data_IF_788667696312
#
_entry.id   IF_788667696312
#
_cell.length_a   1.000
_cell.length_b   1.000
_cell.length_c   1.000
_cell.angle_alpha   90.00
_cell.angle_beta   90.00
_cell.angle_gamma   90.00
#
_symmetry.space_group_name_H-M   'P 1'
#
loop_
_entity.id
_entity.type
_entity.pdbx_description
1 polymer ?
#
# COMPACT_ATOMS: atom_id res chain seq x y z
N UNK A 1 -6.98 44.54 19.42
CA UNK A 1 -6.21 44.71 18.19
C UNK A 1 -5.28 43.07 17.83
N UNK A 2 -5.70 42.55 16.86
CA UNK A 2 -4.68 40.92 17.34
C UNK A 2 -3.47 40.84 16.43
N UNK A 3 -3.02 40.77 17.35
CA UNK A 3 -1.57 40.72 16.98
C UNK A 3 -1.35 39.57 15.90
N UNK A 4 -1.08 38.62 14.52
CA UNK A 4 -0.90 37.83 13.91
C UNK A 4 0.46 37.70 13.90
N UNK A 5 1.16 36.44 14.84
CA UNK A 5 2.07 36.16 14.13
C UNK A 5 2.82 35.13 12.91
N UNK A 6 3.28 35.88 11.71
CA UNK A 6 3.83 34.74 10.66
C UNK A 6 5.28 34.17 11.24
N UNK A 7 4.92 32.60 11.26
CA UNK A 7 5.83 31.60 11.62
C UNK A 7 6.71 31.62 9.99
N UNK A 8 7.85 32.69 9.79
CA UNK A 8 8.50 31.95 8.47
C UNK A 8 9.25 31.04 9.16
N UNK A 9 9.42 30.03 8.13
CA UNK A 9 10.29 28.77 8.65
C UNK A 9 11.32 28.70 7.38
N UNK A 10 12.05 29.70 7.80
CA UNK A 10 13.19 29.33 6.80
C UNK A 10 14.12 28.21 6.80
N UNK A 11 13.28 27.23 5.54
CA UNK A 11 14.38 26.12 5.40
C UNK A 11 15.23 26.89 4.51
N UNK A 12 16.72 26.66 5.18
CA UNK A 12 18.14 26.99 4.88
C UNK A 12 18.73 25.47 4.06
N UNK A 13 17.91 25.16 2.40
CA UNK A 13 18.57 23.72 2.11
C UNK A 13 20.01 24.30 2.35
N UNK A 14 20.78 22.84 2.87
CA UNK A 14 22.29 22.46 2.92
C UNK A 14 22.37 22.25 1.65
N UNK A 15 23.37 22.13 0.75
CA UNK A 15 23.64 21.41 -0.68
C UNK A 15 24.33 20.05 -0.03
N UNK A 16 23.72 19.03 -0.28
CA UNK A 16 24.27 17.46 -0.58
C UNK A 16 24.01 17.13 -1.73
N UNK A 17 25.40 17.05 -2.66
CA UNK A 17 25.13 16.45 -3.89
C UNK A 17 25.22 15.13 -3.65
N UNK A 18 23.83 14.37 -3.57
CA UNK A 18 24.17 12.61 -4.11
C UNK A 18 22.59 12.78 -4.88
N UNK A 19 22.65 12.33 -6.08
CA UNK A 19 21.61 12.77 -7.13
C UNK A 19 21.12 11.33 -7.54
N UNK A 20 19.79 10.62 -7.53
CA UNK A 20 19.08 11.28 -8.78
C UNK A 20 18.09 12.82 -8.07
N UNK A 21 17.21 12.01 -7.10
CA UNK A 21 16.16 13.06 -6.23
C UNK A 21 15.60 12.36 -5.01
N UNK A 22 15.24 12.81 -4.13
CA UNK A 22 14.48 12.21 -3.14
C UNK A 22 12.67 12.23 -4.00
N UNK A 23 11.81 11.86 -3.26
CA UNK A 23 10.47 11.38 -3.60
C UNK A 23 9.66 11.62 -2.35
N UNK A 24 8.51 12.37 -2.96
CA UNK A 24 7.54 12.77 -2.00
C UNK A 24 6.29 11.91 -2.80
N UNK A 25 5.41 11.16 -2.00
CA UNK A 25 4.53 10.82 -2.96
C UNK A 25 3.00 10.79 -1.80
N UNK A 26 1.67 10.79 -2.46
CA UNK A 26 0.69 10.79 -2.32
C UNK A 26 -0.40 9.56 -2.31
N UNK A 27 -0.79 8.65 -1.79
CA UNK A 27 -1.38 7.34 -2.59
C UNK A 27 -2.97 7.14 -1.81
N UNK A 28 -3.80 7.40 -2.49
CA UNK A 28 -5.30 7.46 -2.29
C UNK A 28 -6.25 6.35 -2.91
N UNK A 29 -6.50 5.37 -2.19
CA UNK A 29 -7.65 4.02 -2.25
C UNK A 29 -8.73 4.63 -2.29
N UNK A 30 -10.16 4.11 -2.74
CA UNK A 30 -10.92 4.02 -2.76
C UNK A 30 -11.54 2.99 -3.82
N UNK A 31 -12.77 2.40 -2.73
CA UNK A 31 -13.87 1.85 -3.47
C UNK A 31 -15.02 2.10 -4.39
N UNK A 32 -15.47 3.82 -3.31
CA UNK A 32 -16.32 4.56 -4.35
C UNK A 32 -16.19 4.90 -5.78
N UNK A 33 -15.25 4.56 -5.79
CA UNK A 33 -15.19 4.57 -8.03
C UNK A 33 -15.76 3.44 -8.09
N UNK A 34 -16.24 2.21 -8.00
CA UNK A 34 -17.25 1.24 -8.26
C UNK A 34 -18.85 1.34 -7.42
N UNK A 35 -18.76 2.64 -7.31
CA UNK A 35 -19.92 3.00 -5.87
C UNK A 35 -20.46 1.81 -5.38
N UNK A 36 -19.18 1.48 -4.24
CA UNK A 36 -19.63 0.04 -2.97
C UNK A 36 -19.05 0.98 -1.79
N UNK A 37 -19.16 1.02 -0.73
CA UNK A 37 -18.32 1.07 0.35
C UNK A 37 -18.40 0.04 1.61
N UNK A 38 -18.08 -1.14 0.99
CA UNK A 38 -17.07 -2.51 1.93
C UNK A 38 -16.08 -2.49 1.73
N UNK A 39 -15.39 -3.87 2.99
CA UNK A 39 -14.59 -4.32 2.88
C UNK A 39 -13.35 -3.36 2.82
N UNK A 40 -12.16 -3.43 2.09
CA UNK A 40 -11.27 -2.41 2.11
C UNK A 40 -11.84 -1.27 1.34
N UNK A 41 -12.44 -0.19 1.92
CA UNK A 41 -13.19 1.15 1.58
C UNK A 41 -11.98 1.66 0.98
N UNK A 42 -11.00 2.35 1.79
CA UNK A 42 -10.32 3.45 1.63
C UNK A 42 -8.96 3.47 2.54
N UNK A 43 -7.87 3.58 1.46
CA UNK A 43 -6.54 4.27 2.02
C UNK A 43 -6.13 5.48 1.81
N UNK A 44 -5.38 5.54 2.66
CA UNK A 44 -4.53 7.49 2.44
C UNK A 44 -3.07 6.97 2.88
N UNK A 45 -2.25 7.02 2.19
CA UNK A 45 -0.70 7.18 2.62
C UNK A 45 0.48 8.59 2.21
N UNK A 46 0.92 8.29 2.93
CA UNK A 46 2.21 10.06 2.61
C UNK A 46 3.23 9.10 3.16
N UNK A 47 4.18 8.94 1.84
CA UNK A 47 5.67 8.64 2.10
C UNK A 47 6.78 9.78 1.47
N UNK A 48 7.64 9.88 2.18
CA UNK A 48 9.58 10.57 1.44
C UNK A 48 10.13 9.06 1.68
N UNK A 49 11.16 8.99 0.53
CA UNK A 49 12.10 7.98 -0.03
C UNK A 49 13.66 9.01 -0.42
N UNK A 50 14.54 8.75 0.33
CA UNK A 50 15.69 9.11 0.55
C UNK A 50 15.96 8.91 -1.42
N UNK A 51 17.16 10.17 -1.65
CA UNK A 51 17.94 9.54 -3.09
C UNK A 51 18.43 8.40 -2.86
N UNK A 52 19.06 7.88 -4.23
CA UNK A 52 19.96 6.63 -4.02
C UNK A 52 21.18 7.05 -3.08
N UNK A 53 21.30 6.02 -2.36
CA UNK A 53 22.30 6.03 -1.31
C UNK A 53 23.66 5.90 -2.20
N UNK A 54 24.77 6.57 -1.36
CA UNK A 54 26.17 6.71 -1.90
C UNK A 54 26.89 5.27 -1.70
N UNK A 55 28.18 4.57 -2.67
CA UNK A 55 28.56 3.43 -2.37
C UNK A 55 28.90 3.11 -0.77
N UNK A 56 29.40 4.70 -0.19
CA UNK A 56 30.04 4.44 0.80
C UNK A 56 28.95 4.46 2.02
N UNK A 57 27.44 4.66 1.34
CA UNK A 57 26.52 4.81 3.01
C UNK A 57 25.60 3.53 2.76
N UNK A 58 25.81 2.62 1.69
CA UNK A 58 25.25 1.12 1.49
C UNK A 58 24.78 0.95 3.38
N UNK A 59 23.56 0.25 3.74
CA UNK A 59 23.08 -0.39 4.09
C UNK A 59 23.78 -2.21 4.28
N UNK A 60 24.01 -3.16 5.33
CA UNK A 60 24.44 -3.99 5.44
C UNK A 60 23.29 -5.47 4.69
N UNK A 61 22.11 -4.52 4.14
CA UNK A 61 21.11 -5.31 3.31
C UNK A 61 21.10 -4.83 1.82
N UNK A 62 22.17 -4.13 1.58
CA UNK A 62 22.53 -4.15 0.07
C UNK A 62 22.56 -4.92 -0.64
N UNK A 63 21.93 -5.36 -1.69
CA UNK A 63 22.82 -6.38 -3.03
C UNK A 63 23.82 -5.92 -3.84
N UNK A 64 24.51 -4.92 -3.40
CA UNK A 64 25.44 -4.36 -3.85
C UNK A 64 26.71 -5.13 -3.66
N UNK A 65 27.58 -5.48 -4.67
CA UNK A 65 29.06 -6.30 -4.86
C UNK A 65 30.48 -5.48 -5.29
N UNK A 66 31.46 -6.06 -5.62
CA UNK A 66 32.82 -5.68 -6.26
C UNK A 66 32.27 -5.57 -7.84
N UNK A 67 31.23 -6.34 -8.06
CA UNK A 67 30.83 -6.97 -9.71
C UNK A 67 29.42 -5.80 -9.84
N UNK A 68 28.78 -6.06 -8.54
CA UNK A 68 27.42 -5.48 -9.11
C UNK A 68 26.97 -4.43 -8.58
N UNK A 69 26.73 -3.19 -9.03
CA UNK A 69 26.11 -1.74 -8.67
C UNK A 69 24.81 -2.08 -7.98
N UNK A 70 24.15 -1.42 -7.03
CA UNK A 70 22.68 -1.43 -6.66
C UNK A 70 22.36 0.07 -6.45
N UNK A 71 20.98 0.32 -6.69
CA UNK A 71 20.12 2.02 -6.37
C UNK A 71 19.31 1.49 -5.06
N UNK A 72 19.84 1.92 -4.28
CA UNK A 72 19.54 1.95 -3.03
C UNK A 72 18.54 2.95 -1.77
N UNK A 73 17.58 2.52 -1.49
CA UNK A 73 17.02 3.90 -0.83
C UNK A 73 16.34 3.77 0.24
N UNK A 74 16.00 4.76 1.69
CA UNK A 74 15.07 4.31 2.68
C UNK A 74 13.93 4.53 2.18
N UNK A 75 13.05 4.68 3.02
CA UNK A 75 11.79 4.99 3.00
C UNK A 75 10.71 5.01 4.06
N UNK A 76 10.45 6.09 4.25
CA UNK A 76 9.62 6.43 5.66
C UNK A 76 7.97 6.80 5.08
N UNK A 77 6.74 5.71 5.27
CA UNK A 77 5.36 6.05 5.23
C UNK A 77 4.52 6.67 6.51
N UNK A 78 3.64 7.16 6.55
CA UNK A 78 2.46 7.03 7.73
C UNK A 78 1.35 6.85 6.23
N UNK A 79 0.67 5.58 6.79
CA UNK A 79 -1.09 4.78 6.32
C UNK A 79 -1.82 5.05 7.06
N UNK A 80 -2.74 5.10 6.47
CA UNK A 80 -4.50 5.03 7.27
C UNK A 80 -4.83 4.15 6.62
N UNK A 81 -5.27 3.43 7.17
CA UNK A 81 -6.34 1.75 6.08
C UNK A 81 -7.76 1.90 6.83
N UNK A 82 -8.68 1.62 6.14
CA UNK A 82 -9.92 1.44 6.49
C UNK A 82 -10.81 0.47 6.22
N UNK A 83 -11.42 -0.47 6.77
CA UNK A 83 -12.12 -1.32 6.78
C UNK A 83 -13.67 -1.39 7.04
N UNK A 84 -14.47 -1.81 5.94
CA UNK A 84 -15.81 -1.49 6.70
C UNK A 84 -16.94 -3.02 6.49
N UNK A 85 -17.93 -2.86 7.16
CA UNK A 85 -18.82 -4.26 6.91
C UNK A 85 -19.87 -3.40 5.60
N UNK A 86 -20.75 -4.24 4.82
CA UNK A 86 -21.49 -4.01 3.72
C UNK A 86 -22.13 -3.05 4.22
N UNK A 87 -23.08 -2.95 5.39
CA UNK A 87 -24.11 -2.22 5.73
C UNK A 87 -23.27 -1.33 6.46
N UNK A 88 -23.24 -0.10 6.30
CA UNK A 88 -22.32 0.90 7.15
C UNK A 88 -23.86 1.45 7.60
N UNK A 89 -24.56 1.79 7.24
CA UNK A 89 -26.36 2.85 8.20
C UNK A 89 -25.96 1.94 9.17
N UNK A 90 -26.50 0.20 9.56
CA UNK A 90 -26.57 -0.15 10.84
C UNK A 90 -25.60 0.69 12.08
N UNK A 91 -26.32 0.69 13.18
CA UNK A 91 -25.77 0.92 14.24
C UNK A 91 -25.44 -0.46 14.96
N UNK A 92 -26.34 -1.45 14.46
CA UNK A 92 -25.45 -2.97 15.17
C UNK A 92 -24.82 -3.72 14.30
N UNK A 93 -23.99 -5.09 14.32
CA UNK A 93 -23.13 -5.30 13.79
C UNK A 93 -24.42 -6.52 13.05
N UNK A 94 -23.65 -6.90 11.82
CA UNK A 94 -24.69 -7.98 10.76
C UNK A 94 -23.91 -8.70 10.82
N UNK A 95 -24.79 -9.87 11.13
CA UNK A 95 -24.16 -11.90 11.07
C UNK A 95 -24.14 -11.85 9.53
N UNK A 96 -22.63 -12.72 9.64
CA UNK A 96 -21.92 -12.92 8.13
C UNK A 96 -21.20 -11.34 7.53
N UNK A 97 -21.42 -10.63 8.00
CA UNK A 97 -20.47 -8.97 7.87
C UNK A 97 -19.37 -8.99 8.83
N UNK A 98 -17.87 -8.39 7.96
CA UNK A 98 -16.98 -8.24 8.56
C UNK A 98 -17.16 -7.29 9.63
N UNK A 99 -16.44 -7.11 10.39
CA UNK A 99 -15.67 -5.84 11.64
C UNK A 99 -15.09 -4.76 10.83
N UNK A 100 -15.70 -3.42 11.50
CA UNK A 100 -15.42 -1.66 11.64
C UNK A 100 -14.21 -2.14 11.85
N UNK A 101 -12.56 -2.02 10.96
CA UNK A 101 -11.35 -1.84 11.09
C UNK A 101 -10.68 -0.33 10.90
N UNK A 102 -10.17 0.02 11.78
CA UNK A 102 -9.15 1.59 11.32
C UNK A 102 -7.74 0.75 11.70
N UNK A 103 -6.79 1.33 10.95
CA UNK A 103 -5.29 0.95 10.80
C UNK A 103 -4.47 2.25 11.04
N UNK A 104 -4.14 2.70 11.73
CA UNK A 104 -2.97 3.86 11.53
C UNK A 104 -1.69 3.14 11.74
N UNK A 105 -0.36 3.61 11.05
CA UNK A 105 0.31 2.77 10.99
C UNK A 105 1.72 3.92 10.40
N UNK A 106 2.97 3.47 10.59
CA UNK A 106 4.16 3.94 10.00
C UNK A 106 5.05 3.07 9.64
N UNK A 107 5.70 3.09 8.03
CA UNK A 107 6.55 1.81 8.41
C UNK A 107 7.78 3.01 8.22
N UNK A 108 9.16 1.95 8.21
CA UNK A 108 10.57 2.21 7.44
C UNK A 108 10.62 0.84 6.55
N UNK A 109 11.37 1.52 5.71
CA UNK A 109 11.94 0.54 4.92
C UNK A 109 13.21 1.09 3.78
N UNK A 110 13.86 -0.20 3.29
CA UNK A 110 14.90 -0.34 3.03
C UNK A 110 14.54 -0.69 0.99
N UNK A 111 15.03 -0.64 0.42
CA UNK A 111 14.93 -1.15 -0.69
C UNK A 111 16.74 -1.02 -1.47
N UNK A 112 16.87 -2.43 -2.22
CA UNK A 112 18.05 -2.24 -3.39
C UNK A 112 17.39 -3.03 -4.59
N UNK A 113 17.89 -2.46 -5.44
CA UNK A 113 17.92 -2.61 -6.98
C UNK A 113 18.86 -2.76 -7.82
N UNK A 114 19.03 -3.74 -8.20
CA UNK A 114 19.96 -4.58 -9.33
C UNK A 114 19.34 -4.61 -10.57
N UNK A 115 20.27 -5.15 -11.62
CA UNK A 115 19.72 -4.96 -12.64
C UNK A 115 18.81 -6.90 -12.81
N UNK A 116 17.24 -6.46 -13.12
CA UNK A 116 16.81 -8.03 -13.19
C UNK A 116 16.21 -8.13 -11.99
N UNK A 117 16.45 -7.64 -10.78
CA UNK A 117 16.04 -8.13 -9.51
C UNK A 117 15.97 -6.96 -8.09
N UNK A 118 15.28 -6.57 -7.89
CA UNK A 118 14.72 -5.96 -6.60
C UNK A 118 14.20 -6.52 -5.01
N UNK A 119 14.76 -5.94 -4.38
CA UNK A 119 14.61 -6.59 -2.83
C UNK A 119 13.80 -4.83 -2.00
N UNK A 120 13.10 -5.63 -1.21
CA UNK A 120 12.44 -4.70 -0.26
C UNK A 120 12.27 -5.52 1.66
N UNK A 121 13.21 -4.39 2.24
CA UNK A 121 12.37 -4.74 4.22
C UNK A 121 11.91 -3.95 4.11
N UNK A 122 10.98 -4.31 4.76
CA UNK A 122 9.89 -2.97 5.81
C UNK A 122 9.79 -3.35 6.99
N UNK A 123 9.81 -2.33 7.73
CA UNK A 123 9.22 -2.76 9.36
C UNK A 123 8.35 -1.73 9.67
N UNK A 124 6.54 -1.78 9.97
CA UNK A 124 5.57 -1.47 10.42
C UNK A 124 4.81 -1.87 12.03
N UNK A 125 4.98 -0.48 12.42
CA UNK A 125 4.24 0.12 13.87
C UNK A 125 3.38 1.09 13.68
N UNK A 126 1.78 0.59 14.31
CA UNK A 126 0.78 1.34 14.16
C UNK A 126 -0.07 0.81 14.98
N UNK A 127 -1.51 1.21 15.33
CA UNK A 127 -2.61 1.31 16.15
C UNK A 127 -3.58 0.82 15.27
N UNK A 128 -4.94 0.13 15.91
CA UNK A 128 -6.08 -0.23 15.60
C UNK A 128 -7.39 0.32 16.62
N UNK A 129 -8.19 -0.16 15.93
CA UNK A 129 -9.27 0.44 17.11
C UNK A 129 -9.51 2.01 16.79
N UNK A 130 -10.35 2.52 18.08
CA UNK A 130 -10.54 3.58 18.37
C UNK A 130 -9.66 5.29 17.89
N UNK A 131 -7.66 4.08 18.69
CA UNK A 131 -6.68 4.92 18.37
C UNK A 131 -6.34 5.33 16.79
N UNK A 132 -7.08 4.32 15.92
CA UNK A 132 -6.83 5.18 14.56
C UNK A 132 -7.56 5.98 13.72
N UNK A 133 -8.32 6.82 14.96
CA UNK A 133 -9.27 8.24 14.20
C UNK A 133 -10.47 7.72 12.98
N UNK A 134 -10.51 6.34 12.77
CA UNK A 134 -10.97 5.97 11.27
C UNK A 134 -12.22 6.30 11.59
N UNK A 135 -12.84 6.72 12.69
CA UNK A 135 -14.67 6.68 12.56
C UNK A 135 -14.38 8.28 12.11
N UNK A 136 -13.76 8.99 12.62
CA UNK A 136 -13.44 10.03 12.23
C UNK A 136 -13.32 10.65 11.05
N UNK A 137 -12.34 10.11 10.37
CA UNK A 137 -12.22 9.94 9.14
C UNK A 137 -13.09 9.76 8.45
N UNK A 138 -13.61 8.85 8.38
CA UNK A 138 -14.99 8.14 7.35
C UNK A 138 -15.84 9.80 7.64
N UNK A 139 -16.49 9.83 8.51
CA UNK A 139 -17.49 10.21 9.05
C UNK A 139 -17.55 11.96 8.28
N UNK A 140 -15.64 12.68 8.43
CA UNK A 140 -15.14 13.80 7.53
C UNK A 140 -15.85 13.67 6.03
N UNK A 141 -14.73 12.60 5.51
CA UNK A 141 -15.28 12.46 3.93
C UNK A 141 -16.88 12.36 3.48
N UNK A 142 -17.32 11.60 4.39
CA UNK A 142 -19.08 11.26 3.67
C UNK A 142 -19.73 12.55 3.98
N UNK A 143 -19.38 13.56 4.81
CA UNK A 143 -20.15 14.71 4.82
C UNK A 143 -19.85 15.20 3.64
N UNK A 144 -18.54 15.12 3.57
CA UNK A 144 -18.01 16.01 2.13
C UNK A 144 -18.66 15.61 0.92
N UNK A 145 -18.99 14.35 0.66
CA UNK A 145 -19.02 13.62 -0.36
C UNK A 145 -20.67 13.55 -0.72
N UNK A 146 -21.19 13.56 0.71
CA UNK A 146 -22.83 13.17 0.69
C UNK A 146 -22.77 11.97 1.03
N UNK A 147 -21.92 10.93 1.36
CA UNK A 147 -22.59 9.41 1.39
C UNK A 147 -22.90 9.27 2.41
N UNK A 148 -23.74 7.99 2.73
CA UNK A 148 -24.31 7.74 3.87
C UNK A 148 -23.61 7.53 5.37
N UNK A 149 -24.08 7.74 6.37
CA UNK A 149 -22.80 7.87 7.62
C UNK A 149 -23.33 6.22 8.13
N UNK A 150 -21.55 6.46 8.71
CA UNK A 150 -21.63 5.38 8.79
C UNK A 150 -21.66 5.03 10.73
N UNK A 151 -22.74 4.08 11.23
CA UNK A 151 -23.22 3.88 11.96
C UNK A 151 -22.93 3.42 13.44
N UNK A 152 -21.92 1.87 12.79
CA UNK A 152 -21.33 0.66 13.51
C UNK A 152 -20.19 1.00 14.18
N UNK A 153 -19.82 1.95 14.05
CA UNK A 153 -17.83 2.27 14.54
C UNK A 153 -17.95 1.93 15.97
N UNK A 154 -19.00 2.06 16.81
CA UNK A 154 -18.98 1.53 18.56
C UNK A 154 -18.68 0.21 18.70
N UNK A 155 -18.90 -0.70 17.48
CA UNK A 155 -18.12 -2.26 17.52
C UNK A 155 -17.30 -2.72 16.55
N UNK A 156 -16.39 -1.56 16.32
CA UNK A 156 -15.29 -1.87 15.87
C UNK A 156 -13.90 -2.76 16.66
N UNK A 157 -13.25 -3.46 15.91
CA UNK A 157 -11.83 -4.28 16.39
C UNK A 157 -11.14 -3.49 17.94
N UNK A 158 -10.92 -3.82 18.78
CA UNK A 158 -10.39 -3.25 19.67
C UNK A 158 -8.87 -2.49 19.51
N UNK A 159 -8.92 -1.45 20.56
CA UNK A 159 -7.63 -0.76 20.90
C UNK A 159 -5.91 -1.96 20.55
N UNK A 160 -5.66 -2.13 19.16
CA UNK A 160 -4.52 -3.18 19.46
C UNK A 160 -3.09 -2.59 19.42
N UNK A 161 -1.72 -2.49 19.90
CA UNK A 161 -0.80 -1.85 18.99
C UNK A 161 -0.27 -3.33 18.07
N UNK A 162 0.23 -2.68 16.60
CA UNK A 162 0.49 -3.92 15.76
C UNK A 162 1.88 -3.32 15.23
N UNK A 163 2.59 -4.36 14.99
CA UNK A 163 3.70 -4.58 14.30
C UNK A 163 3.87 -5.67 13.49
N UNK A 164 4.93 -5.11 12.39
CA UNK A 164 5.02 -6.42 11.29
C UNK A 164 6.64 -6.16 10.54
N UNK A 165 6.97 -7.25 10.17
CA UNK A 165 7.98 -7.15 9.34
C UNK A 165 8.02 -7.90 7.90
N UNK A 166 8.38 -7.37 6.96
CA UNK A 166 8.07 -7.65 5.74
C UNK A 166 9.28 -7.78 4.45
N UNK A 167 9.69 -8.48 3.75
CA UNK A 167 10.41 -9.00 2.72
C UNK A 167 9.36 -9.30 1.92
N UNK A 168 9.99 -8.45 0.19
CA UNK A 168 9.34 -8.34 -1.07
C UNK A 168 10.71 -8.70 -1.98
N UNK A 169 10.73 -9.82 -2.79
CA UNK A 169 11.76 -9.38 -3.45
C UNK A 169 10.99 -9.86 -5.29
N UNK A 170 11.51 -8.73 -6.35
CA UNK A 170 10.99 -9.16 -7.45
C UNK A 170 12.30 -9.41 -8.54
N UNK A 171 11.72 -10.49 -8.96
CA UNK A 171 12.46 -10.87 -10.11
C UNK A 171 12.22 -10.98 -11.66
N UNK A 172 12.94 -10.65 -12.34
CA UNK A 172 13.06 -10.82 -14.02
C UNK A 172 12.34 -11.85 -14.81
N UNK A 173 11.79 -12.34 -14.81
CA UNK A 173 11.76 -13.95 -15.82
C UNK A 173 11.82 -13.75 -17.13
N UNK A 174 11.35 -12.50 -17.81
CA UNK A 174 11.36 -12.43 -19.27
C UNK A 174 11.68 -10.85 -19.02
N UNK A 175 12.53 -10.76 -20.30
CA UNK A 175 12.69 -9.20 -21.10
C UNK A 175 12.52 -9.19 -23.03
N UNK A 176 11.92 -7.82 -23.23
CA UNK A 176 12.46 -7.70 -24.56
C UNK A 176 12.05 -6.23 -24.87
N UNK A 177 12.69 -5.73 -26.02
CA UNK A 177 12.48 -4.74 -26.90
C UNK A 177 11.95 -4.90 -28.13
N UNK A 178 10.81 -3.53 -28.67
CA UNK A 178 9.84 -3.42 -29.71
C UNK A 178 10.76 -2.75 -30.41
N UNK A 179 10.57 -2.78 -31.98
CA UNK A 179 11.13 -1.35 -32.66
C UNK A 179 10.75 -0.53 -32.41
N UNK A 180 9.75 -0.03 -31.26
CA UNK A 180 9.97 1.36 -30.88
C UNK A 180 10.51 2.35 -29.95
N UNK A 181 11.42 0.90 -29.50
CA UNK A 181 12.13 1.16 -28.04
C UNK A 181 11.04 0.90 -27.08
N UNK A 182 9.80 0.38 -26.70
CA UNK A 182 9.63 -0.15 -26.24
C UNK A 182 9.83 -1.10 -25.32
N UNK A 183 9.96 -1.89 -24.07
CA UNK A 183 9.78 -2.76 -23.62
C UNK A 183 8.64 -3.69 -23.09
N UNK A 184 9.26 -5.15 -22.94
CA UNK A 184 7.72 -5.68 -22.47
C UNK A 184 8.51 -6.74 -21.64
N UNK A 185 8.11 -6.87 -20.43
CA UNK A 185 8.71 -7.97 -19.24
C UNK A 185 7.84 -8.72 -18.56
N UNK A 186 8.03 -9.86 -17.67
CA UNK A 186 7.58 -10.60 -17.71
C UNK A 186 7.94 -10.85 -16.05
N UNK A 187 7.80 -10.91 -15.28
CA UNK A 187 8.46 -10.53 -13.46
C UNK A 187 7.22 -11.61 -12.69
N UNK A 188 8.51 -12.32 -11.13
CA UNK A 188 7.66 -12.78 -10.41
C UNK A 188 7.92 -12.06 -9.36
N UNK A 189 6.88 -12.15 -8.56
CA UNK A 189 6.68 -11.81 -6.82
C UNK A 189 6.92 -13.06 -6.41
N UNK A 190 8.31 -12.27 -5.16
CA UNK A 190 7.77 -13.19 -3.72
C UNK A 190 7.53 -11.92 -2.91
N UNK A 191 6.31 -12.14 -1.55
CA UNK A 191 6.21 -11.38 -0.80
C UNK A 191 6.19 -12.13 0.55
N UNK A 192 6.86 -11.79 2.06
CA UNK A 192 6.49 -12.49 3.30
C UNK A 192 6.38 -11.33 3.95
N UNK A 193 5.26 -11.42 5.14
CA UNK A 193 4.60 -10.25 6.06
C UNK A 193 4.84 -11.08 7.85
N UNK A 194 5.56 -11.03 8.48
CA UNK A 194 5.22 -11.52 10.04
C UNK A 194 4.74 -10.49 10.79
N UNK A 195 3.56 -10.01 11.39
CA UNK A 195 3.28 -9.45 12.04
C UNK A 195 2.22 -9.96 12.68
N UNK A 196 1.60 -8.95 13.83
CA UNK A 196 0.64 -9.70 14.79
C UNK A 196 -0.61 -8.72 13.93
N UNK A 197 -0.69 -7.53 13.13
CA UNK A 197 -1.90 -7.25 12.23
C UNK A 197 -2.24 -8.16 11.09
N UNK A 198 -1.44 -8.75 10.65
CA UNK A 198 -1.51 -9.83 9.50
C UNK A 198 0.35 -10.59 9.14
N UNK A 199 -0.31 -11.85 9.25
CA UNK A 199 1.12 -12.50 8.32
C UNK A 199 0.83 -13.50 7.35
N UNK A 200 1.60 -13.21 6.11
CA UNK A 200 1.24 -14.08 5.40
C UNK A 200 2.05 -14.20 4.13
N UNK A 201 2.27 -15.16 3.38
CA UNK A 201 3.05 -15.11 2.43
C UNK A 201 2.19 -15.21 0.98
N UNK A 202 2.99 -14.77 -0.36
CA UNK A 202 2.25 -14.66 -1.31
C UNK A 202 3.59 -14.84 -2.61
N UNK A 203 2.71 -15.25 -3.89
CA UNK A 203 3.47 -15.26 -4.73
C UNK A 203 2.58 -15.03 -6.03
N UNK A 204 3.55 -14.36 -6.97
CA UNK A 204 2.35 -13.84 -8.25
C UNK A 204 3.25 -13.65 -9.31
N UNK A 205 2.72 -13.43 -10.39
CA UNK A 205 3.38 -12.89 -11.85
C UNK A 205 2.85 -11.49 -12.47
N UNK A 206 3.85 -10.62 -12.80
CA UNK A 206 3.51 -9.06 -13.49
C UNK A 206 3.86 -9.11 -15.03
N UNK A 207 3.16 -8.96 -15.52
CA UNK A 207 3.43 -8.33 -17.31
C UNK A 207 3.33 -6.86 -17.10
N UNK A 208 3.98 -6.15 -17.78
CA UNK A 208 4.75 -4.67 -17.93
C UNK A 208 5.04 -4.70 -19.09
N UNK A 209 4.09 -3.64 -20.16
CA UNK A 209 4.77 -3.01 -21.41
C UNK A 209 5.10 -1.42 -21.15
N UNK A 210 6.05 -0.98 -22.15
CA UNK A 210 6.49 0.53 -21.76
C UNK A 210 7.61 0.99 -22.28
N UNK A 211 8.07 1.74 -21.16
CA UNK A 211 9.60 2.40 -21.08
C UNK A 211 10.32 2.46 -20.03
N UNK A 212 11.75 2.18 -20.04
CA UNK A 212 11.99 2.16 -18.48
C UNK A 212 12.05 0.92 -17.88
N UNK A 213 11.43 -0.27 -17.83
CA UNK A 213 10.95 -1.09 -17.17
C UNK A 213 11.84 -1.75 -16.19
N UNK A 214 13.12 -1.61 -16.97
CA UNK A 214 14.41 -2.43 -15.59
C UNK A 214 14.53 -1.67 -14.83
N UNK A 215 14.49 0.15 -14.81
CA UNK A 215 14.45 0.60 -13.76
C UNK A 215 13.00 0.96 -13.22
N UNK A 216 12.27 -0.06 -13.05
CA UNK A 216 10.91 0.28 -12.69
C UNK A 216 10.10 -0.92 -11.79
N UNK A 217 11.23 -2.27 -11.76
CA UNK A 217 11.20 -3.13 -10.91
C UNK A 217 10.51 -3.21 -9.20
N UNK A 218 9.39 -3.83 -9.25
CA UNK A 218 8.84 -3.25 -7.74
C UNK A 218 7.90 -2.16 -7.95
N UNK A 219 8.14 -0.83 -8.74
CA UNK A 219 7.10 0.61 -8.64
C UNK A 219 5.71 -0.11 -8.92
N UNK A 220 5.06 -0.80 -9.82
CA UNK A 220 3.88 -1.33 -9.37
C UNK A 220 3.90 -2.82 -8.61
N UNK A 221 3.17 -2.72 -7.96
CA UNK A 221 2.38 -3.91 -6.93
C UNK A 221 1.18 -4.37 -7.44
N UNK A 222 1.29 -5.85 -7.30
CA UNK A 222 -0.15 -6.78 -6.94
C UNK A 222 -0.41 -6.76 -5.34
N UNK A 223 -1.32 -5.39 -5.35
CA UNK A 223 -2.03 -5.24 -4.03
C UNK A 223 -3.08 -4.38 -4.33
N UNK A 224 -3.86 -5.09 -3.62
CA UNK A 224 -5.44 -3.94 -3.25
C UNK A 224 -5.16 -2.89 -2.57
N UNK A 225 -4.12 -2.81 -1.43
CA UNK A 225 -3.93 -1.89 -0.60
C UNK A 225 -2.54 -1.15 -1.08
N UNK A 226 -2.54 0.05 -1.49
CA UNK A 226 -1.39 0.74 -2.20
C UNK A 226 -0.31 0.08 -3.15
N UNK A 227 -1.45 -0.13 -4.62
CA UNK A 227 -0.51 -1.19 -6.12
C UNK A 227 0.59 -0.05 -6.40
N UNK A 228 0.89 1.07 -5.85
CA UNK A 228 2.15 1.89 -6.63
C UNK A 228 3.22 2.41 -5.74
N UNK A 229 4.16 2.04 -5.98
CA UNK A 229 5.36 2.33 -4.41
C UNK A 229 6.69 3.56 -5.40
N UNK A 230 6.48 4.29 -5.71
CA UNK A 230 7.22 5.62 -5.99
C UNK A 230 8.87 5.49 -5.86
N UNK A 231 9.01 4.63 -4.62
CA UNK A 231 10.15 4.71 -3.76
C UNK A 231 10.69 3.76 -4.44
N UNK A 232 10.50 2.74 -5.13
CA UNK A 232 11.21 1.72 -6.07
C UNK A 232 11.44 2.01 -7.88
N UNK A 233 11.04 3.28 -8.31
CA UNK A 233 11.42 3.67 -9.79
C UNK A 233 12.82 4.09 -9.08
N UNK A 234 13.66 3.47 -10.50
CA UNK A 234 15.63 3.57 -10.32
C UNK A 234 15.67 5.17 -10.55
N UNK A 235 16.52 5.48 -11.26
CA UNK A 235 17.38 7.08 -11.41
C UNK A 235 16.40 7.20 -12.88
N UNK A 236 15.87 6.63 -14.15
CA UNK A 236 15.33 7.28 -14.83
C UNK A 236 14.34 8.84 -14.55
N UNK A 237 15.02 9.39 -15.49
CA UNK A 237 14.03 10.40 -15.10
C UNK A 237 12.32 11.10 -15.92
N UNK A 238 12.25 9.79 -16.77
CA UNK A 238 11.02 9.97 -17.40
C UNK A 238 10.74 8.48 -18.01
N UNK A 239 9.25 7.66 -17.53
CA UNK A 239 9.10 6.84 -17.80
C UNK A 239 7.82 6.50 -18.39
N UNK A 240 7.16 5.60 -18.79
CA UNK A 240 5.59 5.05 -18.74
C UNK A 240 5.78 3.67 -18.84
N UNK A 241 4.58 2.98 -18.10
CA UNK A 241 3.82 1.46 -18.29
C UNK A 241 2.80 1.33 -18.00
N UNK A 242 2.31 0.63 -18.53
CA UNK A 242 1.18 -0.14 -17.96
C UNK A 242 1.37 -1.59 -17.73
N UNK A 243 0.71 -2.23 -16.63
CA UNK A 243 0.81 -3.21 -15.82
C UNK A 243 -0.05 -3.71 -15.38
N UNK A 244 -0.34 -5.68 -15.41
CA UNK A 244 -1.20 -6.10 -15.17
C UNK A 244 -0.62 -7.50 -14.08
N UNK A 245 -0.70 -8.10 -12.80
CA UNK A 245 -0.80 -9.21 -12.70
C UNK A 245 -1.76 -9.53 -11.45
N UNK A 246 -0.99 -10.51 -10.96
CA UNK A 246 -2.12 -11.62 -10.07
C UNK A 246 -1.16 -12.23 -9.06
N UNK A 247 -1.44 -12.31 -7.92
CA UNK A 247 -0.71 -12.92 -7.11
C UNK A 247 -1.70 -14.14 -6.00
N UNK A 248 -1.18 -15.20 -5.65
CA UNK A 248 -2.11 -15.78 -4.71
C UNK A 248 -1.24 -15.79 -3.47
N UNK A 249 -1.74 -15.80 -2.39
CA UNK A 249 -1.23 -15.67 -0.95
C UNK A 249 -2.11 -16.79 -0.06
N UNK A 250 -1.54 -17.26 1.01
CA UNK A 250 -1.43 -17.52 1.99
C UNK A 250 -1.54 -16.77 3.16
N UNK A 251 -2.52 -16.38 3.99
CA UNK A 251 -2.75 -15.45 5.26
C UNK A 251 -2.98 -16.44 6.56
N UNK A 252 -1.85 -15.89 7.32
CA UNK A 252 -1.76 -16.74 8.51
C UNK A 252 -2.86 -16.17 9.86
N UNK A 253 -2.84 -14.97 9.76
CA UNK A 253 -4.09 -14.38 10.37
C UNK A 253 -3.96 -12.87 9.89
N UNK A 254 -4.92 -11.94 10.39
CA UNK A 254 -5.69 -10.79 9.77
C UNK A 254 -6.74 -10.39 11.23
N UNK A 255 -5.97 -9.65 11.81
CA UNK A 255 -6.76 -8.37 12.93
C UNK A 255 -8.08 -7.89 12.67
N UNK A 256 -8.10 -7.70 11.07
CA UNK A 256 -9.01 -6.73 10.33
C UNK A 256 -10.15 -7.77 10.41
N UNK A 257 -10.22 -8.90 10.78
CA UNK A 257 -11.16 -10.40 10.57
C UNK A 257 -11.15 -10.74 11.85
N UNK A 258 -10.33 -11.18 12.51
CA UNK A 258 -10.45 -12.25 13.73
C UNK A 258 -10.10 -10.85 14.90
N UNK A 259 -9.55 -10.18 14.48
CA UNK A 259 -9.64 -8.95 16.31
C UNK A 259 -10.54 -9.29 17.03
N UNK A 260 -10.16 -8.69 18.37
CA UNK A 260 -11.18 -8.88 19.50
C UNK A 260 -11.88 -7.92 19.07
N UNK A 261 -13.35 -7.43 20.02
CA UNK A 261 -14.23 -6.65 20.05
C UNK A 261 -15.70 -6.79 21.10
N UNK A 262 -15.38 -6.07 22.26
CA UNK A 262 -15.83 -5.75 23.46
C UNK A 262 -17.31 -5.69 23.48
N UNK A 263 -17.39 -5.11 22.82
CA UNK A 263 -19.16 -3.85 22.40
C UNK A 263 -19.82 -4.89 21.37
N UNK A 264 -19.68 -6.27 21.29
CA UNK A 264 -20.38 -6.85 20.70
C UNK A 264 -22.06 -7.35 21.62
N UNK A 265 -23.17 -7.18 20.95
CA UNK A 265 -24.36 -7.63 21.37
C UNK A 265 -24.17 -9.35 21.52
N UNK A 266 -25.46 -9.95 22.44
CA UNK A 266 -25.19 -11.19 22.95
C UNK A 266 -25.52 -11.95 22.00
N UNK A 267 -25.78 -13.49 21.69
CA UNK A 267 -24.44 -13.35 22.21
C UNK A 267 -23.51 -13.20 20.87
N UNK A 268 -22.38 -12.97 21.35
CA UNK A 268 -20.99 -12.73 20.53
C UNK A 268 -20.65 -13.38 19.43
N UNK A 269 -20.54 -15.04 19.24
CA UNK A 269 -20.63 -15.79 18.23
C UNK A 269 -21.55 -15.69 17.28
N UNK A 270 -22.74 -14.85 16.89
CA UNK A 270 -23.52 -14.49 15.89
C UNK A 270 -22.82 -13.47 15.12
N UNK A 271 -21.47 -12.95 15.43
CA UNK A 271 -21.30 -11.68 14.21
C UNK A 271 -19.75 -11.80 13.76
N UNK A 272 -19.29 -13.06 14.57
CA UNK A 272 -17.72 -13.62 14.25
C UNK A 272 -17.69 -14.09 12.94
N UNK A 273 -16.62 -13.38 12.76
CA UNK A 273 -16.51 -14.04 10.72
C UNK A 273 -15.23 -14.81 10.53
N UNK A 274 -14.83 -15.84 10.06
CA UNK A 274 -13.71 -16.70 9.88
C UNK A 274 -12.41 -16.06 8.86
N UNK A 275 -11.53 -16.46 9.03
CA UNK A 275 -10.91 -15.91 8.17
C UNK A 275 -10.34 -16.81 7.17
N UNK A 276 -10.52 -16.45 5.84
CA UNK A 276 -10.30 -16.71 4.75
C UNK A 276 -9.03 -16.91 4.41
N UNK A 277 -8.16 -18.42 4.33
CA UNK A 277 -6.60 -17.95 4.27
C UNK A 277 -6.10 -17.73 2.88
N UNK A 278 -6.78 -18.95 1.99
CA UNK A 278 -6.43 -18.47 0.94
C UNK A 278 -7.07 -17.48 -0.71
N UNK A 279 -6.12 -16.63 -0.81
CA UNK A 279 -6.33 -15.30 -1.09
C UNK A 279 -5.93 -15.15 -2.81
N UNK A 280 -6.73 -14.40 -3.38
CA UNK A 280 -6.22 -14.08 -4.88
C UNK A 280 -6.19 -12.24 -5.17
N UNK A 281 -5.07 -11.72 -5.56
CA UNK A 281 -5.29 -10.50 -5.85
C UNK A 281 -4.72 -10.27 -7.41
N UNK A 282 -5.83 -9.48 -7.77
CA UNK A 282 -5.21 -8.50 -9.51
C UNK A 282 -4.73 -6.87 -9.71
N UNK A 283 -4.31 -7.08 -10.00
CA UNK A 283 -4.00 -5.24 -10.16
C UNK A 283 -3.85 -4.97 -12.25
N UNK A 284 -4.28 -4.06 -12.18
CA UNK A 284 -4.23 -3.90 -13.59
C UNK A 284 -4.14 -2.01 -13.24
N UNK A 285 -3.10 -1.10 -14.39
CA UNK A 285 -2.80 -0.04 -14.14
C UNK A 285 -1.88 0.63 -15.48
N UNK A 286 -1.75 1.83 -14.89
CA UNK A 286 -0.89 2.16 -15.57
C UNK A 286 -0.39 3.87 -14.94
N UNK A 287 1.26 3.76 -15.42
CA UNK A 287 2.13 5.19 -14.84
C UNK A 287 2.94 5.90 -15.70
N UNK A 288 3.07 7.06 -15.65
CA UNK A 288 3.71 7.84 -16.44
C UNK A 288 4.31 8.85 -15.54
N UNK A 289 5.53 9.15 -15.28
CA UNK A 289 6.95 10.14 -14.77
C UNK A 289 7.36 11.00 -15.79
N UNK A 290 7.95 11.93 -15.40
CA UNK A 290 8.83 13.10 -16.39
C UNK A 290 9.98 13.43 -14.76
N UNK A 291 10.40 14.01 -14.99
CA UNK A 291 11.88 14.48 -14.31
C UNK A 291 11.28 15.42 -12.94
N UNK A 292 10.12 15.96 -12.81
CA UNK A 292 9.86 16.22 -11.28
C UNK A 292 8.44 15.65 -11.43
N UNK A 293 8.17 15.05 -11.36
CA UNK A 293 6.97 14.18 -11.08
C UNK A 293 6.24 13.26 -11.96
N UNK A 294 5.18 12.27 -11.32
CA UNK A 294 5.00 11.40 -11.81
C UNK A 294 3.30 11.46 -11.29
N UNK A 295 2.31 10.28 -12.18
CA UNK A 295 1.13 9.83 -11.95
C UNK A 295 1.18 8.21 -11.46
N UNK A 296 0.51 7.63 -11.09
CA UNK A 296 0.15 6.14 -11.14
C UNK A 296 -1.87 6.25 -11.25
N UNK A 297 -2.32 5.36 -11.57
CA UNK A 297 -3.64 4.80 -11.43
C UNK A 297 -3.55 3.58 -11.73
N UNK A 298 -4.31 2.82 -10.73
CA UNK A 298 -4.17 1.19 -10.71
C UNK A 298 -6.11 0.85 -10.58
N UNK A 299 -6.39 -0.25 -11.27
CA UNK A 299 -7.48 -0.63 -10.63
C UNK A 299 -6.88 -2.33 -9.89
N UNK A 300 -7.67 -3.16 -9.13
CA UNK A 300 -6.79 -3.94 -8.07
C UNK A 300 -8.55 -4.86 -7.81
N UNK A 301 -8.37 -5.98 -7.59
CA UNK A 301 -9.57 -7.36 -7.54
C UNK A 301 -8.74 -8.11 -6.15
N UNK A 302 -9.30 -8.24 -5.34
CA UNK A 302 -9.36 -9.21 -4.44
C UNK A 302 -10.76 -10.49 -4.21
N UNK A 303 -10.25 -11.92 -3.94
CA UNK A 303 -11.23 -12.45 -3.30
C UNK A 303 -11.24 -12.10 -2.23
N UNK A 304 -12.61 -12.39 -1.25
CA UNK A 304 -12.65 -12.37 -0.13
C UNK A 304 -12.08 -13.23 1.39
N UNK A 305 -11.96 -12.20 2.00
CA UNK A 305 -11.29 -12.21 3.08
C UNK A 305 -11.51 -13.00 4.31
N UNK A 306 -13.12 -13.31 4.10
CA UNK A 306 -13.60 -14.36 5.60
C UNK A 306 -14.57 -15.23 4.82
N UNK A 307 -14.94 -16.42 5.13
CA UNK A 307 -15.45 -17.51 4.74
C UNK A 307 -17.00 -17.13 4.70
N UNK A 308 -17.87 -16.63 5.41
CA UNK A 308 -19.07 -16.25 5.76
C UNK A 308 -19.73 -14.81 4.24
N UNK A 309 -19.06 -14.38 3.74
CA UNK A 309 -18.81 -13.31 2.86
C UNK A 309 -20.22 -13.32 1.98
N UNK A 310 -20.88 -12.54 1.77
CA UNK A 310 -21.61 -12.81 0.65
C UNK A 310 -21.43 -12.16 -0.97
N UNK A 311 -20.30 -11.57 -0.85
CA UNK A 311 -19.34 -11.27 -2.03
C UNK A 311 -18.51 -12.43 -2.05
N UNK A 312 -18.08 -12.67 -3.64
CA UNK A 312 -16.40 -13.45 -4.12
C UNK A 312 -15.37 -12.75 -4.08
N UNK A 313 -15.16 -11.29 -4.01
CA UNK A 313 -14.32 -10.36 -3.88
C UNK A 313 -14.63 -9.08 -3.43
N UNK A 314 -13.96 -8.33 -3.61
CA UNK A 314 -14.06 -6.51 -3.65
C UNK A 314 -12.79 -6.42 -4.98
N UNK A 315 -12.88 -4.46 -5.36
CA UNK A 315 -12.14 -4.01 -5.60
C UNK A 315 -12.29 -2.45 -5.79
N UNK A 316 -10.54 -2.07 -5.86
CA UNK A 316 -10.39 -0.73 -5.95
C UNK A 316 -9.64 0.13 -6.92
N UNK A 317 -10.18 1.03 -7.16
CA UNK A 317 -9.18 1.95 -7.60
C UNK A 317 -8.21 2.88 -6.67
N UNK A 318 -6.93 3.20 -6.91
CA UNK A 318 -6.25 3.67 -6.78
C UNK A 318 -5.23 4.83 -7.23
N UNK A 319 -4.75 5.80 -6.98
CA UNK A 319 -4.37 7.02 -7.49
C UNK A 319 -3.32 7.43 -6.46
N UNK A 320 -2.15 7.29 -7.26
CA UNK A 320 -0.67 7.98 -6.87
C UNK A 320 -0.15 9.07 -7.56
N UNK A 321 0.64 10.07 -6.92
CA UNK A 321 0.54 11.46 -7.47
C UNK A 321 2.31 11.09 -7.04
N UNK A 322 3.97 11.78 -7.01
CA UNK A 322 4.92 11.72 -6.41
C UNK A 322 5.77 12.78 -7.55
N UNK A 323 6.19 13.51 -6.70
CA UNK A 323 7.25 14.24 -7.35
C UNK A 323 8.98 13.60 -6.70
N UNK A 324 10.02 14.46 -7.60
CA UNK A 324 11.28 14.12 -7.43
C UNK A 324 12.10 15.58 -7.51
N UNK A 325 13.17 15.77 -6.43
CA UNK A 325 13.77 16.96 -5.76
C UNK A 325 14.58 16.23 -5.42
#
# INVERSE_FOLDING_TARGET
MKKSLFFAAALTASSVFASPQATFSFNLDNDGIFGVDKDYTNGVFFAYASPALSADNQWFLSQSTNDVSSVDKFQLSIGHKMWTPKTIESAEPISGERPYTGLLHLDASYSSQIEGQTIRYSAMLGTTGENAFSEEAQKLVHSITGSPEPQGWDHQTENTVVAALGYQRFDRLMHGLTVNQNEWEVSNLFDATAGNFRSDIATGVMVRFGRQLQSSLGAAQINSENPFNPAMLGLERQGWFVFAGIKGRYRFNDLSIEGDRNNLPHPKSAYQVTLQPWQSEFSLGGTWYQAQYGLSFALTARTSDFKESHSRGNANGSVSAFMFF
#
